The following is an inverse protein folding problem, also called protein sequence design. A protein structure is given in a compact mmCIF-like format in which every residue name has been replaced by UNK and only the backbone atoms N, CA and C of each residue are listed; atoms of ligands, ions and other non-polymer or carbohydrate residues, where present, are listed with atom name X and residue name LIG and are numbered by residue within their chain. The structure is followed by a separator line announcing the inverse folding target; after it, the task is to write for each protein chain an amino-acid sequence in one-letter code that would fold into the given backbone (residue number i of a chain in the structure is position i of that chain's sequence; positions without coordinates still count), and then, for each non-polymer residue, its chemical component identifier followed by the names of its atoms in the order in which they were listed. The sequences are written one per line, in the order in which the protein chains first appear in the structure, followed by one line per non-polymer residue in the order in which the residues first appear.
data_IF_620592937532
#
_entry.id   IF_620592937532
#
_cell.length_a   1.000
_cell.length_b   1.000
_cell.length_c   1.000
_cell.angle_alpha   90.00
_cell.angle_beta   90.00
_cell.angle_gamma   90.00
#
_symmetry.space_group_name_H-M   'P 1'
#
loop_
_entity.id
_entity.type
_entity.pdbx_description
1 polymer ?
#
# COMPACT_ATOMS: atom_id res chain seq x y z
N UNK A 1 -24.61 5.13 -14.84
CA UNK A 1 -23.50 6.08 -15.42
C UNK A 1 -22.25 5.68 -15.43
N UNK A 2 -21.58 5.49 -16.57
CA UNK A 2 -20.65 4.72 -16.98
C UNK A 2 -19.12 5.27 -16.11
N UNK A 3 -18.99 4.93 -15.13
CA UNK A 3 -18.06 5.69 -13.89
C UNK A 3 -16.68 5.80 -14.82
N UNK A 4 -16.14 4.96 -15.07
CA UNK A 4 -14.88 4.51 -15.68
C UNK A 4 -15.00 5.23 -17.24
N UNK A 5 -14.57 5.94 -17.16
CA UNK A 5 -15.01 6.73 -18.64
C UNK A 5 -13.72 8.57 -18.75
N UNK A 6 -13.64 9.04 -17.07
CA UNK A 6 -12.35 9.77 -17.32
C UNK A 6 -11.38 9.99 -18.02
N UNK A 7 -11.44 10.29 -19.27
CA UNK A 7 -10.00 11.02 -19.94
C UNK A 7 -9.32 11.91 -19.49
N UNK A 8 -8.94 11.55 -18.28
CA UNK A 8 -8.31 12.45 -17.24
C UNK A 8 -6.64 11.86 -17.11
N UNK A 9 -5.61 12.20 -18.02
CA UNK A 9 -4.41 11.51 -17.08
C UNK A 9 -3.78 11.88 -16.11
N UNK A 10 -4.50 12.97 -15.39
CA UNK A 10 -3.83 13.69 -13.93
C UNK A 10 -4.67 13.23 -13.20
N UNK A 11 -4.99 12.79 -12.55
CA UNK A 11 -6.04 13.01 -10.80
C UNK A 11 -5.36 14.29 -10.09
N UNK A 12 -5.97 15.42 -10.04
CA UNK A 12 -5.83 16.85 -8.97
C UNK A 12 -6.26 16.31 -7.56
N UNK A 13 -5.62 16.80 -6.69
CA UNK A 13 -5.93 16.88 -5.47
C UNK A 13 -6.95 17.66 -4.94
N UNK A 14 -7.97 16.38 -3.95
CA UNK A 14 -8.73 17.33 -3.96
C UNK A 14 -8.96 18.05 -2.09
N UNK A 15 -8.69 18.98 -2.01
CA UNK A 15 -8.51 19.76 -0.76
C UNK A 15 -9.09 19.70 0.03
N UNK A 16 -8.71 19.46 1.43
CA UNK A 16 -9.01 19.14 2.87
C UNK A 16 -9.48 20.44 3.43
N UNK A 17 -10.63 21.06 3.34
CA UNK A 17 -11.41 22.19 3.68
C UNK A 17 -11.45 22.59 5.37
N UNK A 18 -11.71 21.74 5.99
CA UNK A 18 -11.59 21.44 7.27
C UNK A 18 -10.85 20.26 8.46
N UNK A 19 -9.89 20.65 8.46
CA UNK A 19 -9.20 19.91 9.51
C UNK A 19 -9.47 18.72 10.14
N UNK A 20 -11.11 18.85 10.89
CA UNK A 20 -11.84 17.84 11.57
C UNK A 20 -12.41 16.71 10.53
N UNK A 21 -11.88 16.60 9.50
CA UNK A 21 -12.24 15.69 8.51
C UNK A 21 -10.70 15.05 8.01
N UNK A 22 -10.94 13.92 8.03
CA UNK A 22 -10.19 12.42 7.49
C UNK A 22 -9.41 12.66 6.04
N UNK A 23 -8.43 13.00 5.57
CA UNK A 23 -7.44 12.80 4.59
C UNK A 23 -6.86 11.56 4.29
N UNK A 24 -7.79 11.52 2.83
CA UNK A 24 -7.37 9.85 2.84
C UNK A 24 -6.62 9.89 1.53
N UNK A 25 -5.15 8.78 2.16
CA UNK A 25 -3.89 8.38 0.84
C UNK A 25 -4.12 7.22 -0.04
N UNK A 26 -4.21 7.24 -1.01
CA UNK A 26 -3.93 5.90 -1.81
C UNK A 26 -2.88 5.67 -2.22
N UNK A 27 -2.29 4.65 -1.67
CA UNK A 27 -0.51 3.66 -1.47
C UNK A 27 -1.18 2.60 -2.93
N UNK A 28 -0.42 3.19 -3.63
CA UNK A 28 -0.18 1.53 -4.99
C UNK A 28 1.23 0.97 -4.95
N UNK A 29 1.19 0.17 -4.84
CA UNK A 29 2.10 -0.60 -5.53
C UNK A 29 2.47 -1.33 -7.12
N UNK A 30 3.05 -0.57 -7.86
CA UNK A 30 2.91 -1.35 -8.95
C UNK A 30 3.97 -2.41 -9.55
N UNK A 31 3.94 -3.65 -10.19
CA UNK A 31 4.70 -4.38 -10.86
C UNK A 31 4.91 -3.31 -11.73
N UNK A 32 6.47 -3.49 -12.42
CA UNK A 32 6.80 -2.97 -13.74
C UNK A 32 5.93 -3.74 -15.25
N UNK A 33 5.05 -2.73 -15.05
CA UNK A 33 3.72 -2.82 -16.47
C UNK A 33 5.00 -2.22 -17.58
N UNK A 34 4.22 -2.60 -18.75
CA UNK A 34 4.41 -2.22 -20.22
C UNK A 34 3.98 -1.00 -20.05
N UNK A 35 4.62 0.40 -20.17
CA UNK A 35 4.10 1.65 -20.13
C UNK A 35 3.96 2.16 -19.37
N UNK A 36 4.43 1.62 -18.10
CA UNK A 36 3.99 2.55 -16.51
C UNK A 36 2.32 1.90 -15.93
N UNK A 37 1.72 1.19 -16.94
CA UNK A 37 0.29 0.47 -16.24
C UNK A 37 0.38 -1.17 -16.03
N UNK A 38 1.25 -1.59 -15.20
CA UNK A 38 1.43 -2.95 -14.35
C UNK A 38 0.03 -2.82 -13.82
N UNK A 39 -0.13 -4.44 -13.11
CA UNK A 39 -0.95 -4.28 -11.87
C UNK A 39 -0.51 -4.10 -10.86
N UNK A 40 -1.70 -2.90 -9.89
CA UNK A 40 -1.29 -2.79 -8.14
C UNK A 40 -1.34 -4.23 -7.00
N UNK A 41 -0.34 -4.54 -6.95
CA UNK A 41 -0.15 -5.60 -5.92
C UNK A 41 -0.41 -5.38 -4.59
N UNK A 42 0.05 -3.93 -4.31
CA UNK A 42 -0.17 -3.70 -3.21
C UNK A 42 -1.25 -2.21 -2.82
N UNK A 43 -2.67 -2.01 -2.58
CA UNK A 43 -3.53 -1.07 -2.57
C UNK A 43 -3.65 -1.49 -1.20
N UNK A 44 -3.29 0.44 -0.47
CA UNK A 44 -3.70 0.42 0.67
C UNK A 44 -4.26 1.78 0.74
N UNK A 45 -5.63 1.53 1.53
CA UNK A 45 -5.62 3.71 2.06
C UNK A 45 -5.31 3.80 3.25
N UNK A 46 -4.83 5.06 3.25
CA UNK A 46 -4.30 5.98 4.82
C UNK A 46 -4.77 6.57 5.03
N UNK A 47 -5.86 6.72 6.01
CA UNK A 47 -6.86 7.66 6.68
C UNK A 47 -6.40 8.41 7.87
N UNK A 48 -6.72 9.32 7.56
CA UNK A 48 -5.31 10.58 8.87
C UNK A 48 -6.49 11.38 8.85
N UNK A 49 -6.83 11.09 10.52
CA UNK A 49 -7.68 12.03 11.16
C UNK A 49 -6.35 13.01 12.14
N UNK A 50 -6.58 14.27 11.94
CA UNK A 50 -5.49 15.09 12.28
C UNK A 50 -5.77 15.52 13.61
N UNK A 51 -7.23 16.33 14.21
CA UNK A 51 -6.92 16.20 14.98
C UNK A 51 -6.91 15.05 16.57
N UNK A 52 -7.03 13.97 16.13
CA UNK A 52 -7.00 12.69 17.01
C UNK A 52 -5.82 12.34 17.02
N UNK A 53 -4.68 12.52 16.33
CA UNK A 53 -3.01 12.24 16.05
C UNK A 53 -3.61 10.26 15.44
N UNK A 54 -4.79 10.52 14.95
CA UNK A 54 -4.64 8.97 14.13
C UNK A 54 -4.47 8.60 12.91
N UNK A 55 -4.32 7.06 13.05
CA UNK A 55 -4.14 7.05 11.58
C UNK A 55 -4.80 5.62 11.26
N UNK A 56 -5.42 5.16 10.28
CA UNK A 56 -5.97 3.95 9.86
C UNK A 56 -5.00 3.74 8.49
N UNK A 57 -4.75 2.44 8.51
CA UNK A 57 -4.26 1.94 7.23
C UNK A 57 -4.89 0.80 7.06
N UNK A 58 -5.62 0.45 5.69
CA UNK A 58 -6.67 -0.02 5.47
C UNK A 58 -6.19 -1.01 4.01
N UNK A 59 -5.43 -2.14 3.96
CA UNK A 59 -5.15 -2.89 2.67
C UNK A 59 -6.47 -3.62 2.44
N UNK A 60 -6.30 -3.73 1.03
CA UNK A 60 -7.26 -3.99 0.10
C UNK A 60 -6.70 -4.95 -1.00
N UNK A 61 -7.11 -6.20 -0.52
CA UNK A 61 -6.40 -7.89 -1.09
C UNK A 61 -6.83 -7.16 -3.20
N UNK A 62 -5.89 -7.46 -3.73
CA UNK A 62 -5.28 -7.30 -5.23
C UNK A 62 -6.35 -7.72 -5.76
N UNK A 63 -6.56 -8.81 -5.41
CA UNK A 63 -7.94 -9.49 -6.09
C UNK A 63 -9.82 -9.60 -5.33
N UNK A 64 -9.53 -8.80 -4.98
CA UNK A 64 -10.78 -7.59 -4.37
C UNK A 64 -11.59 -7.67 -6.22
N UNK A 65 -13.09 -8.09 -5.79
CA UNK A 65 -13.82 -8.14 -7.03
C UNK A 65 -14.48 -6.85 -6.90
N UNK A 66 -14.33 -6.22 -8.29
CA UNK A 66 -15.05 -4.80 -8.30
C UNK A 66 -15.79 -5.18 -9.90
N UNK A 67 -16.43 -4.37 -10.10
CA UNK A 67 -17.69 -3.76 -11.77
C UNK A 67 -17.00 -3.18 -12.20
N UNK A 68 -16.09 -3.06 -13.06
CA UNK A 68 -15.85 -2.17 -14.33
C UNK A 68 -16.14 -2.81 -15.48
N UNK A 69 -17.48 -1.03 -15.97
CA UNK A 69 -18.48 -1.14 -16.98
C UNK A 69 -18.96 -2.22 -16.65
N UNK A 70 -19.94 -3.35 -16.56
CA UNK A 70 -20.41 -3.99 -16.29
C UNK A 70 -20.01 -5.48 -16.41
N UNK A 71 -18.53 -5.53 -16.46
CA UNK A 71 -17.50 -6.52 -16.11
C UNK A 71 -17.07 -7.26 -15.01
N UNK A 72 -16.55 -8.45 -14.38
CA UNK A 72 -16.14 -9.08 -12.95
C UNK A 72 -14.42 -8.45 -13.54
N UNK A 73 -14.20 -7.99 -12.59
CA UNK A 73 -12.45 -7.61 -12.42
C UNK A 73 -12.28 -7.46 -11.13
N UNK A 74 -10.71 -7.73 -11.08
CA UNK A 74 -9.53 -8.00 -9.95
C UNK A 74 -9.45 -6.62 -10.01
N UNK A 75 -9.62 -6.18 -8.45
CA UNK A 75 -9.46 -4.40 -7.99
C UNK A 75 -7.90 -4.23 -8.63
N UNK A 76 -6.83 -5.35 -8.93
CA UNK A 76 -5.77 -4.81 -9.45
C UNK A 76 -5.36 -4.42 -10.85
N UNK A 77 -6.47 -4.88 -11.66
CA UNK A 77 -6.62 -4.76 -13.27
C UNK A 77 -6.84 -3.23 -13.69
N UNK A 78 -7.89 -2.29 -12.58
CA UNK A 78 -7.96 -1.01 -12.89
C UNK A 78 -7.06 -0.21 -12.98
N UNK A 79 -5.75 -0.27 -12.74
CA UNK A 79 -4.88 0.34 -12.62
C UNK A 79 -3.82 -0.05 -14.42
N UNK A 80 -4.59 -0.97 -14.93
CA UNK A 80 -4.46 -1.75 -15.72
C UNK A 80 -5.01 -1.13 -17.27
N UNK A 81 -6.28 -1.16 -17.15
CA UNK A 81 -7.08 -0.45 -18.05
C UNK A 81 -6.81 0.96 -18.14
N UNK A 82 -7.07 1.35 -16.75
CA UNK A 82 -7.36 3.34 -16.68
C UNK A 82 -6.49 4.18 -16.11
N UNK A 83 -5.35 3.30 -15.91
CA UNK A 83 -4.28 3.84 -14.32
C UNK A 83 -4.86 4.63 -13.10
N UNK A 84 -4.03 5.38 -12.14
CA UNK A 84 -4.66 6.08 -11.25
C UNK A 84 -5.89 6.03 -11.35
N UNK A 85 -6.44 7.01 -11.88
CA UNK A 85 -8.17 7.52 -12.11
C UNK A 85 -9.30 6.22 -11.87
N UNK A 86 -8.63 4.85 -12.37
CA UNK A 86 -9.77 3.70 -12.43
C UNK A 86 -9.18 3.06 -11.23
N UNK A 87 -7.94 3.32 -10.57
CA UNK A 87 -7.85 2.27 -8.95
C UNK A 87 -8.65 3.60 -7.98
N UNK A 88 -8.45 4.83 -8.11
CA UNK A 88 -9.24 5.71 -7.37
C UNK A 88 -10.39 5.44 -7.14
N UNK A 89 -11.25 5.36 -8.30
CA UNK A 89 -12.43 5.01 -8.32
C UNK A 89 -13.32 4.10 -7.99
N UNK A 90 -12.08 3.10 -8.18
CA UNK A 90 -12.49 1.28 -7.59
C UNK A 90 -12.60 1.36 -6.03
N UNK A 91 -11.08 2.23 -5.69
CA UNK A 91 -11.23 2.22 -3.75
C UNK A 91 -12.40 3.16 -3.32
N UNK A 92 -13.12 3.97 -4.23
CA UNK A 92 -13.42 5.16 -3.56
C UNK A 92 -15.24 4.51 -3.74
N UNK A 93 -15.31 3.98 -4.83
CA UNK A 93 -16.87 2.86 -4.80
C UNK A 93 -16.63 1.90 -3.97
N UNK A 94 -15.51 1.34 -3.88
CA UNK A 94 -16.07 -0.17 -2.30
C UNK A 94 -15.48 0.31 -1.34
N UNK A 95 -14.99 1.76 -1.22
CA UNK A 95 -14.84 2.06 0.72
C UNK A 95 -15.92 3.54 1.06
N UNK A 96 -16.79 3.57 -0.05
CA UNK A 96 -17.44 4.92 -0.20
C UNK A 96 -16.92 5.61 0.68
N UNK A 97 -15.76 6.19 0.17
CA UNK A 97 -14.60 7.17 0.65
C UNK A 97 -14.11 8.17 -0.73
N UNK A 98 -13.67 9.64 -0.12
CA UNK A 98 -13.32 10.01 -1.08
C UNK A 98 -11.31 10.28 -1.26
N UNK A 99 -10.55 9.49 -2.44
CA UNK A 99 -9.34 9.68 -1.93
C UNK A 99 -9.00 11.46 -1.97
N UNK A 100 -8.22 12.05 -1.54
CA UNK A 100 -7.56 13.15 -1.67
C UNK A 100 -6.33 13.34 -2.21
N UNK A 101 -5.03 12.44 -1.72
CA UNK A 101 -3.98 12.29 -2.68
C UNK A 101 -3.73 10.96 -2.84
N UNK A 102 -2.30 10.70 -3.52
CA UNK A 102 -2.19 8.94 -3.76
C UNK A 102 -0.53 9.09 -4.00
N UNK A 103 0.05 7.73 -3.54
CA UNK A 103 1.44 7.84 -4.10
C UNK A 103 1.51 6.40 -4.56
N UNK A 104 2.12 6.39 -6.16
CA UNK A 104 2.02 5.02 -6.65
C UNK A 104 3.50 4.74 -6.77
N UNK A 105 4.44 3.96 -6.64
CA UNK A 105 5.47 3.29 -6.64
C UNK A 105 5.48 2.24 -7.46
N UNK A 106 7.34 2.08 -7.61
CA UNK A 106 7.28 0.65 -8.33
C UNK A 106 8.41 -0.01 -7.30
N UNK A 107 8.97 -1.18 -7.56
CA UNK A 107 9.82 -1.58 -6.61
C UNK A 107 11.23 -0.89 -6.35
N UNK A 108 11.49 -0.15 -7.72
CA UNK A 108 12.83 0.71 -7.86
C UNK A 108 12.36 2.12 -6.90
N UNK A 109 11.36 2.41 -6.80
CA UNK A 109 11.09 3.43 -5.87
C UNK A 109 10.78 2.88 -4.61
N UNK A 110 10.28 2.27 -4.55
CA UNK A 110 9.84 1.17 -3.23
C UNK A 110 11.47 1.23 -2.13
N UNK A 111 12.30 0.20 -2.91
CA UNK A 111 13.37 0.41 -2.51
C UNK A 111 14.75 2.06 -1.89
N UNK A 112 14.50 2.51 -3.40
CA UNK A 112 14.94 4.16 -2.95
C UNK A 112 14.54 4.90 -1.77
N UNK A 113 12.91 4.74 -1.32
CA UNK A 113 12.48 4.97 -0.21
C UNK A 113 12.96 4.38 0.73
N UNK A 114 13.04 3.05 1.16
CA UNK A 114 13.72 2.13 2.49
C UNK A 114 15.25 2.97 2.65
N UNK A 115 15.64 3.01 1.49
CA UNK A 115 17.52 3.36 1.69
C UNK A 115 17.47 4.53 1.90
N UNK A 116 16.21 5.73 1.76
CA UNK A 116 16.50 6.95 1.83
C UNK A 116 16.00 7.22 3.41
N UNK A 117 15.34 6.35 4.15
CA UNK A 117 14.78 6.41 5.43
C UNK A 117 16.04 5.34 6.07
N UNK A 118 17.15 4.68 5.77
CA UNK A 118 18.09 4.56 6.51
C UNK A 118 17.97 3.13 6.82
N UNK A 119 16.74 2.19 6.02
CA UNK A 119 16.69 0.50 6.06
C UNK A 119 15.99 0.03 7.34
N UNK A 120 15.51 -0.96 7.90
CA UNK A 120 14.42 -1.02 8.53
C UNK A 120 15.08 -2.39 9.36
N UNK A 121 15.04 -2.40 10.65
CA UNK A 121 15.11 -3.49 11.50
C UNK A 121 13.98 -4.44 12.01
N UNK A 122 13.95 -5.70 11.60
CA UNK A 122 12.79 -6.46 11.97
C UNK A 122 13.36 -7.81 12.47
N UNK A 123 12.71 -8.46 13.07
CA UNK A 123 12.62 -9.91 13.50
C UNK A 123 12.07 -11.02 12.38
N UNK A 124 12.49 -11.69 11.78
CA UNK A 124 12.09 -12.94 11.14
C UNK A 124 11.20 -13.41 11.70
N UNK A 125 9.64 -13.85 11.34
CA UNK A 125 8.89 -14.71 11.99
C UNK A 125 9.30 -15.99 11.43
N UNK A 126 9.16 -16.59 10.68
CA UNK A 126 9.52 -17.75 10.00
C UNK A 126 10.64 -18.01 8.88
N UNK A 127 10.96 -19.54 8.22
CA UNK A 127 12.45 -19.31 7.50
C UNK A 127 11.81 -18.70 6.20
N UNK A 128 12.64 -18.03 5.52
CA UNK A 128 11.98 -17.41 3.97
C UNK A 128 13.33 -17.96 3.23
N UNK A 129 12.71 -18.71 2.67
CA UNK A 129 14.22 -19.69 1.32
C UNK A 129 13.71 -19.49 0.30
N UNK A 130 13.50 -19.07 -0.92
CA UNK A 130 12.86 -18.58 -1.69
C UNK A 130 14.19 -18.27 -3.29
N UNK A 131 14.40 -18.96 -4.11
CA UNK A 131 15.00 -18.22 -5.41
C UNK A 131 14.09 -18.58 -6.55
N UNK A 132 14.51 -17.41 -7.49
CA UNK A 132 13.97 -17.51 -8.46
C UNK A 132 14.25 -16.61 -9.42
N UNK A 133 15.16 -17.18 -10.92
CA UNK A 133 16.48 -16.88 -11.13
C UNK A 133 15.84 -16.24 -12.41
N UNK A 134 14.53 -16.24 -12.77
CA UNK A 134 13.43 -15.69 -13.78
C UNK A 134 13.19 -14.22 -13.45
N UNK A 135 13.05 -14.17 -11.71
CA UNK A 135 12.84 -12.68 -11.34
C UNK A 135 13.75 -11.86 -11.00
N UNK A 136 15.16 -12.72 -11.12
CA UNK A 136 16.41 -12.28 -9.99
C UNK A 136 15.64 -12.34 -8.24
N UNK A 137 15.06 -13.28 -8.27
CA UNK A 137 14.79 -12.54 -6.77
C UNK A 137 15.43 -14.15 -5.73
N UNK A 138 16.02 -13.74 -4.45
CA UNK A 138 17.01 -14.82 -4.13
C UNK A 138 16.42 -13.51 -3.06
N UNK A 139 15.87 -14.82 -2.06
CA UNK A 139 15.61 -14.65 -0.18
C UNK A 139 15.86 -15.64 0.56
N UNK A 140 16.23 -15.02 2.05
CA UNK A 140 17.24 -15.98 2.63
C UNK A 140 17.00 -15.36 4.28
N UNK A 141 16.28 -15.82 4.27
CA UNK A 141 16.13 -15.24 6.09
C UNK A 141 15.71 -16.29 6.80
N UNK A 142 16.56 -16.52 8.07
CA UNK A 142 16.00 -17.55 9.21
C UNK A 142 15.61 -16.81 9.85
N UNK A 143 14.50 -17.91 10.49
CA UNK A 143 13.48 -17.71 11.57
C UNK A 143 14.12 -17.04 12.80
N UNK A 144 13.94 -16.23 13.50
CA UNK A 144 14.58 -15.92 14.83
C UNK A 144 15.62 -14.35 14.58
N UNK A 145 16.24 -14.31 13.70
CA UNK A 145 17.37 -13.18 12.83
C UNK A 145 16.66 -11.81 13.11
N UNK A 146 17.20 -10.81 13.77
CA UNK A 146 17.27 -9.63 13.81
C UNK A 146 17.72 -9.15 12.83
N UNK A 147 17.23 -8.78 11.31
CA UNK A 147 17.59 -8.48 9.87
C UNK A 147 17.83 -7.25 9.67
N UNK A 148 18.54 -6.35 9.46
CA UNK A 148 18.21 -4.81 8.51
C UNK A 148 18.02 -5.04 7.45
N UNK A 149 16.78 -4.87 6.73
CA UNK A 149 16.75 -4.54 5.40
C UNK A 149 16.93 -3.18 4.93
N UNK A 150 17.57 -2.83 4.16
CA UNK A 150 17.64 -2.45 2.96
C UNK A 150 17.03 -2.16 1.81
N UNK A 151 17.06 -1.08 1.05
CA UNK A 151 15.99 -1.28 -0.09
C UNK A 151 15.38 -2.93 -0.83
N UNK A 152 16.68 -3.51 -1.11
CA UNK A 152 16.81 -4.55 -1.63
C UNK A 152 16.18 -5.91 -0.73
N UNK A 153 16.58 -5.93 0.51
CA UNK A 153 16.16 -6.68 1.61
C UNK A 153 14.64 -6.50 1.57
N UNK A 154 14.38 -4.98 1.78
CA UNK A 154 12.45 -4.79 2.00
C UNK A 154 12.02 -5.40 0.77
N UNK A 155 12.43 -5.16 -0.17
CA UNK A 155 11.38 -5.69 -1.70
C UNK A 155 11.65 -7.31 -1.32
N UNK A 156 12.71 -8.15 -1.45
CA UNK A 156 12.66 -9.42 -0.46
C UNK A 156 11.75 -9.99 0.22
N UNK A 157 11.72 -9.35 1.35
CA UNK A 157 10.63 -9.47 2.54
C UNK A 157 9.08 -9.57 1.94
N UNK A 158 9.28 -8.13 1.36
CA UNK A 158 7.35 -7.99 0.90
C UNK A 158 7.20 -8.71 -0.25
N UNK A 159 7.69 -9.78 -1.07
CA UNK A 159 7.48 -10.09 -2.29
C UNK A 159 7.43 -11.76 -1.57
N UNK A 160 7.61 -12.11 -0.69
CA UNK A 160 7.65 -13.25 0.10
C UNK A 160 6.23 -13.64 0.30
N UNK A 161 6.61 -14.93 -0.62
CA UNK A 161 4.80 -15.89 -0.14
C UNK A 161 4.88 -17.17 0.09
N UNK A 162 6.11 -17.90 -0.60
CA UNK A 162 6.86 -19.49 0.15
C UNK A 162 7.87 -19.74 -0.13
N UNK A 163 8.63 -20.73 0.32
CA UNK A 163 9.83 -21.13 -0.12
C UNK A 163 9.73 -22.55 -1.14
N UNK A 164 10.90 -22.83 -1.84
CA UNK A 164 10.92 -23.58 -2.54
C UNK A 164 10.90 -24.92 -2.51
N UNK A 165 10.57 -25.17 -1.28
CA UNK A 165 9.93 -26.34 -1.04
C UNK A 165 8.20 -26.47 -0.32
N UNK A 166 7.94 -25.53 -0.73
CA UNK A 166 6.17 -25.02 -0.50
C UNK A 166 5.89 -25.25 0.34
N UNK A 167 6.71 -25.51 1.32
CA UNK A 167 6.11 -24.34 3.25
C UNK A 167 6.09 -22.64 2.89
N UNK A 168 5.30 -22.48 3.62
CA UNK A 168 5.35 -20.65 3.44
C UNK A 168 4.03 -20.22 4.14
N UNK A 169 3.39 -18.98 3.70
CA UNK A 169 1.83 -18.49 3.58
C UNK A 169 0.49 -19.60 3.37
N UNK A 170 0.28 -20.04 4.40
CA UNK A 170 -1.13 -21.10 3.97
C UNK A 170 -2.25 -20.54 3.62
N UNK A 171 -2.53 -18.75 3.70
CA UNK A 171 -3.52 -18.12 2.89
C UNK A 171 -2.95 -17.31 1.73
N UNK A 172 -1.86 -17.51 1.52
CA UNK A 172 -1.04 -17.15 0.51
C UNK A 172 -0.78 -15.36 0.43
N UNK A 173 -1.92 -14.66 -0.63
CA UNK A 173 -1.87 -13.11 -0.85
C UNK A 173 -2.11 -12.51 0.93
N UNK A 174 -3.00 -13.32 1.74
CA UNK A 174 -3.97 -12.59 2.69
C UNK A 174 -2.77 -12.63 4.35
N UNK A 175 -2.15 -13.14 3.92
CA UNK A 175 -1.20 -13.52 5.34
C UNK A 175 0.27 -12.48 4.74
N UNK A 176 0.28 -12.24 3.56
CA UNK A 176 1.31 -11.72 3.05
C UNK A 176 1.12 -10.34 3.14
N UNK A 177 -0.22 -10.02 3.59
CA UNK A 177 -0.93 -8.21 3.88
C UNK A 177 -0.37 -8.11 5.30
N UNK A 178 -0.66 -9.34 6.58
CA UNK A 178 0.57 -9.06 7.46
C UNK A 178 2.17 -8.87 7.82
N UNK A 179 2.44 -9.50 7.04
CA UNK A 179 3.55 -9.49 7.14
C UNK A 179 3.87 -7.88 6.05
N UNK A 180 3.23 -7.60 5.21
CA UNK A 180 3.48 -5.87 5.28
C UNK A 180 2.82 -4.60 6.32
N UNK A 181 2.26 -5.44 7.01
CA UNK A 181 1.32 -4.34 8.14
C UNK A 181 2.58 -4.44 9.27
N UNK A 182 3.11 -5.74 9.48
CA UNK A 182 4.68 -5.43 10.56
C UNK A 182 5.46 -4.94 9.98
N UNK A 183 5.89 -4.68 8.89
CA UNK A 183 7.25 -4.18 7.92
C UNK A 183 6.60 -2.32 7.84
N UNK A 184 5.36 -1.89 7.86
CA UNK A 184 4.92 -0.61 7.34
C UNK A 184 4.77 0.02 9.14
N UNK A 185 4.44 -0.77 9.98
CA UNK A 185 4.47 -0.53 11.15
C UNK A 185 6.16 -0.35 11.86
N UNK A 186 7.21 -0.56 11.45
CA UNK A 186 8.79 -0.53 11.54
C UNK A 186 9.11 0.55 10.56
N UNK A 187 8.13 1.01 9.27
CA UNK A 187 8.31 2.09 8.84
C UNK A 187 7.93 3.75 9.51
N UNK A 188 7.17 3.01 10.33
CA UNK A 188 6.17 4.06 10.95
C UNK A 188 6.81 4.58 12.32
N UNK A 189 7.30 3.58 12.72
CA UNK A 189 8.63 4.05 13.71
C UNK A 189 9.38 4.27 13.64
N UNK A 190 10.17 4.05 12.20
CA UNK A 190 11.34 4.27 11.79
C UNK A 190 11.38 6.17 11.27
N UNK A 191 10.21 6.43 10.83
CA UNK A 191 9.72 7.87 10.52
C UNK A 191 9.34 8.84 11.07
N UNK A 192 8.92 8.26 12.29
CA UNK A 192 9.11 8.70 13.92
C UNK A 192 9.93 9.25 14.47
N UNK A 193 10.82 8.10 14.41
CA UNK A 193 12.54 8.91 15.31
C UNK A 193 12.42 10.19 14.94
N UNK A 194 13.27 10.83 15.86
CA UNK A 194 13.53 12.30 16.01
C UNK A 194 14.96 12.50 14.79
N UNK A 195 15.86 11.37 14.32
CA UNK A 195 16.89 10.66 13.58
C UNK A 195 17.08 11.17 12.40
N UNK A 196 15.34 10.83 11.60
CA UNK A 196 14.71 11.14 10.54
C UNK A 196 15.06 12.62 9.72
N UNK A 197 14.97 13.49 10.74
CA UNK A 197 15.50 14.73 10.04
C UNK A 197 16.67 14.78 9.27
N UNK A 198 17.48 14.36 9.64
CA UNK A 198 19.10 13.59 8.93
C UNK A 198 18.50 12.95 7.71
N UNK A 199 17.87 12.31 7.24
CA UNK A 199 17.51 11.91 5.85
C UNK A 199 16.47 12.70 5.26
N UNK A 200 15.74 14.17 6.06
CA UNK A 200 15.09 14.68 5.13
C UNK A 200 15.20 15.33 3.78
N UNK A 201 16.73 15.69 3.30
CA UNK A 201 16.99 16.14 2.46
C UNK A 201 17.13 15.07 1.55
N UNK A 202 17.67 14.03 1.88
CA UNK A 202 17.60 12.86 0.86
C UNK A 202 16.16 12.48 0.24
N UNK A 203 15.79 12.05 1.70
CA UNK A 203 14.07 12.35 0.98
C UNK A 203 13.40 13.08 0.00
N UNK A 204 13.55 14.62 0.16
CA UNK A 204 12.96 15.49 -0.59
C UNK A 204 13.28 15.60 -2.05
N UNK A 205 14.59 14.73 -2.00
CA UNK A 205 15.45 15.17 -3.75
C UNK A 205 14.80 13.73 -4.47
N UNK A 206 14.69 12.48 -3.17
CA UNK A 206 14.50 11.08 -3.60
C UNK A 206 13.57 10.98 -4.48
N UNK A 207 12.34 10.89 -3.50
CA UNK A 207 11.17 10.98 -3.41
C UNK A 207 10.07 11.69 -5.18
N UNK A 208 10.44 12.74 -5.48
CA UNK A 208 10.09 13.15 -6.52
C UNK A 208 10.73 12.45 -7.84
N UNK A 209 11.61 11.57 -7.77
CA UNK A 209 12.16 11.05 -9.16
C UNK A 209 11.52 9.51 -8.89
N UNK A 210 10.73 8.83 -8.01
CA UNK A 210 10.51 7.38 -8.25
C UNK A 210 8.85 7.38 -7.33
N UNK A 211 8.07 8.61 -7.06
CA UNK A 211 6.47 8.43 -6.59
C UNK A 211 6.34 9.64 -7.65
N UNK A 212 5.40 8.58 -8.37
CA UNK A 212 3.77 9.16 -9.01
C UNK A 212 2.91 9.77 -7.98
N UNK A 213 2.71 11.19 -7.60
CA UNK A 213 1.75 11.82 -6.86
C UNK A 213 0.96 13.15 -7.34
N UNK A 214 -0.20 13.29 -6.70
CA UNK A 214 -0.93 14.77 -7.15
C UNK A 214 -0.44 15.69 -5.99
N UNK A 215 0.07 15.12 -4.77
CA UNK A 215 0.70 16.09 -3.29
C UNK A 215 1.87 17.23 -3.99
N UNK A 216 1.35 18.49 -3.61
CA UNK A 216 2.64 19.03 -3.88
C UNK A 216 3.45 19.33 -2.81
N UNK A 217 4.69 20.13 -3.46
CA UNK A 217 6.24 20.10 -1.83
C UNK A 217 5.68 20.27 -0.32
N UNK A 218 3.98 21.35 -0.85
CA UNK A 218 4.05 21.74 0.73
C UNK A 218 3.07 20.94 1.09
N UNK A 219 2.17 20.25 0.67
CA UNK A 219 1.35 19.00 1.29
C UNK A 219 2.34 17.60 1.55
N UNK A 220 3.17 17.74 0.64
CA UNK A 220 4.07 16.63 1.39
C UNK A 220 5.13 16.89 2.50
N UNK A 221 5.29 17.92 2.72
CA UNK A 221 6.11 18.83 3.77
C UNK A 221 5.20 18.49 4.58
N UNK A 222 3.83 18.90 4.40
CA UNK A 222 2.92 19.01 5.70
C UNK A 222 2.82 18.31 6.41
N UNK A 223 2.07 16.74 4.99
CA UNK A 223 1.59 15.45 6.11
C UNK A 223 3.32 14.69 6.51
N UNK A 224 4.14 15.19 5.93
CA UNK A 224 5.30 14.07 6.25
C UNK A 224 5.73 14.54 7.41
N UNK A 225 5.67 15.84 7.86
CA UNK A 225 5.74 16.69 9.37
C UNK A 225 4.46 16.19 10.42
N UNK A 226 3.83 15.93 9.95
CA UNK A 226 2.38 15.46 10.80
C UNK A 226 3.12 13.57 11.14
N UNK A 227 3.55 12.96 10.30
CA UNK A 227 3.54 11.46 10.96
C UNK A 227 4.34 11.35 12.41
N UNK A 228 5.10 12.24 12.43
CA UNK A 228 6.08 12.39 13.86
C UNK A 228 4.82 12.82 15.04
N UNK A 229 3.58 13.26 14.92
CA UNK A 229 2.69 13.56 15.69
C UNK A 229 1.66 12.43 15.69
N UNK A 230 1.59 11.65 14.80
CA UNK A 230 0.85 10.65 15.26
C UNK A 230 0.86 9.25 16.34
N UNK A 231 0.24 9.08 16.85
CA UNK A 231 0.66 8.20 18.24
C UNK A 231 0.81 6.29 18.14
N UNK A 232 1.91 6.59 17.96
CA UNK A 232 1.81 4.76 17.46
C UNK A 232 0.52 3.73 17.91
N UNK A 233 0.33 4.08 19.22
CA UNK A 233 -0.70 2.90 19.83
C UNK A 233 -2.59 3.33 19.05
N UNK A 234 -2.16 4.48 17.93
CA UNK A 234 -3.43 5.21 17.30
C UNK A 234 -2.98 4.07 15.88
N UNK A 235 -2.02 4.10 15.50
CA UNK A 235 -2.07 3.16 14.54
C UNK A 235 -2.53 2.47 14.39
N UNK A 236 -3.15 1.97 13.51
CA UNK A 236 -4.08 0.85 13.08
C UNK A 236 -4.11 0.39 11.65
N UNK A 237 -3.72 -0.65 11.65
CA UNK A 237 -3.61 -1.27 10.08
C UNK A 237 -4.53 -2.72 10.41
N UNK A 238 -5.50 -2.50 9.26
CA UNK A 238 -6.48 -3.19 9.09
C UNK A 238 -6.59 -3.97 7.86
N UNK A 239 -6.94 -5.03 7.40
CA UNK A 239 -7.46 -6.11 6.28
C UNK A 239 -8.88 -6.03 5.99
N UNK A 240 -9.37 -5.06 4.49
CA UNK A 240 -11.05 -5.31 4.50
C UNK A 240 -10.83 -6.92 4.57
N UNK A 241 -12.41 -7.26 5.13
CA UNK A 241 -13.30 -8.54 5.20
C UNK A 241 -13.85 -8.95 3.94
N UNK A 242 -13.85 -10.48 3.96
CA UNK A 242 -14.40 -10.80 2.52
C UNK A 242 -13.69 -12.70 2.52
N UNK A 243 -14.37 -12.88 1.80
CA UNK A 243 -13.66 -14.69 1.26
C UNK A 243 -13.40 -14.85 -0.25
N UNK A 244 -12.43 -15.68 -0.56
CA UNK A 244 -12.08 -15.95 -1.61
C UNK A 244 -13.37 -17.30 -2.19
N UNK A 245 -13.55 -16.49 -3.36
CA UNK A 245 -14.34 -17.37 -3.98
C UNK A 245 -14.03 -17.52 -6.15
N UNK A 246 -14.42 -19.05 -6.01
CA UNK A 246 -14.08 -19.27 -7.50
C UNK A 246 -14.91 -18.62 -8.34
N UNK A 247 -15.18 -18.24 -9.51
CA UNK A 247 -16.15 -17.35 -10.21
C UNK A 247 -15.53 -17.65 -11.80
N UNK A 248 -16.52 -19.15 -12.68
CA UNK A 248 -15.66 -19.42 -13.67
C UNK A 248 -14.25 -19.92 -14.52
N UNK A 249 -13.81 -20.29 -12.77
CA UNK A 249 -12.23 -20.54 -12.92
C UNK A 249 -11.64 -19.61 -12.26
N UNK A 250 -11.80 -18.49 -11.88
CA UNK A 250 -10.87 -17.33 -11.71
C UNK A 250 -11.31 -16.93 -10.15
N UNK A 251 -10.38 -17.17 -9.08
CA UNK A 251 -10.26 -16.72 -7.49
C UNK A 251 -10.49 -15.09 -7.55
N UNK A 252 -11.83 -15.11 -7.00
CA UNK A 252 -11.42 -13.38 -6.67
C UNK A 252 -11.66 -13.77 -5.05
N UNK A 253 -11.52 -12.24 -4.63
CA UNK A 253 -12.12 -11.79 -2.97
C UNK A 253 -13.10 -11.34 -2.78
N UNK A 254 -14.19 -11.47 -2.62
CA UNK A 254 -15.29 -11.23 -2.28
C UNK A 254 -15.69 -10.37 -0.47
N UNK A 255 -15.85 -8.98 -1.51
CA UNK A 255 -15.77 -7.94 -0.25
C UNK A 255 -17.06 -8.05 0.83
N UNK A 256 -16.84 -8.33 1.96
CA UNK A 256 -18.18 -8.64 2.73
C UNK A 256 -18.54 -7.38 3.77
N UNK A 257 -19.66 -6.55 2.81
CA UNK A 257 -20.18 -5.00 3.47
C UNK A 257 -20.26 -5.57 5.08
N UNK A 258 -20.83 -6.43 5.51
CA UNK A 258 -21.66 -6.12 7.05
C UNK A 258 -20.34 -6.32 7.79
N UNK A 259 -19.32 -7.32 7.31
CA UNK A 259 -18.23 -7.81 7.84
C UNK A 259 -17.08 -6.50 8.40
N UNK A 260 -17.66 -5.30 7.28
CA UNK A 260 -16.45 -4.27 6.88
C UNK A 260 -17.29 -2.81 7.30
N UNK A 261 -18.25 -3.46 8.21
CA UNK A 261 -19.13 -2.05 8.95
C UNK A 261 -18.26 -1.22 9.68
N UNK A 262 -17.88 -1.77 10.43
CA UNK A 262 -16.87 -1.38 11.57
C UNK A 262 -15.77 -0.72 11.06
N UNK A 263 -14.86 -1.08 10.02
CA UNK A 263 -13.72 -0.85 9.04
C UNK A 263 -14.59 0.71 8.10
N UNK A 264 -15.28 0.85 7.48
CA UNK A 264 -15.95 1.84 6.81
C UNK A 264 -16.50 2.85 8.17
N UNK A 265 -17.10 2.73 9.12
CA UNK A 265 -17.33 3.57 10.33
C UNK A 265 -16.09 4.42 10.74
N UNK A 266 -14.90 3.54 10.70
CA UNK A 266 -13.48 4.59 11.40
C UNK A 266 -13.07 5.12 9.46
N UNK A 267 -13.77 5.20 9.06
CA UNK A 267 -13.01 6.03 7.83
C UNK A 267 -14.01 7.44 7.42
N UNK A 268 -14.67 7.15 8.47
CA UNK A 268 -15.71 8.95 8.43
C UNK A 268 -15.29 10.13 9.48
#
# INVERSE_FOLDING_TARGET
MNKFNSGKEKVEAYEVEDDRKPVNFLLMGVDKGNGGKGRTDTIMLVNYIYKDDKANIISIPRDTLININGKNEKINSAHVYGGVPWTIEAVEQLLNVKINYYGKVNYEGFKAFIDAIGGIDIEIKQDMHYDDYGQELHIHFDKGDMVHLDGEGAEQFFRWRKNNDGSGLPMGDLDRIENQHEFLNKVMDKLKNPTIVFNLPKLLNTLPTYIETNMDGKDLLKYGLSIKNIDSEKIEFVTIKGELQDIEGVSYFIYDEKQNEEITAMLD
#
